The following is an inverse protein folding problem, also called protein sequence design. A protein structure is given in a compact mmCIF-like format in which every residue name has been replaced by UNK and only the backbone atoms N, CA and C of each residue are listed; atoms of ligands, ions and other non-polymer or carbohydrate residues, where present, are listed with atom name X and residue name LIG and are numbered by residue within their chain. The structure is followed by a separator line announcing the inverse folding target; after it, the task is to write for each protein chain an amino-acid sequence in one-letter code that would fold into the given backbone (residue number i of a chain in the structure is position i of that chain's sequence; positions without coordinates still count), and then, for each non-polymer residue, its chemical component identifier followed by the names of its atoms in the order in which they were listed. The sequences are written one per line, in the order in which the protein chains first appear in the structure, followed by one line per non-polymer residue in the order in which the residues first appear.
data_IF_780129324999
#
_entry.id   IF_780129324999
#
_cell.length_a   1.000
_cell.length_b   1.000
_cell.length_c   1.000
_cell.angle_alpha   90.00
_cell.angle_beta   90.00
_cell.angle_gamma   90.00
#
_symmetry.space_group_name_H-M   'P 1'
#
loop_
_entity.id
_entity.type
_entity.pdbx_description
1 polymer ?
#
# COMPACT_ATOMS: atom_id res chain seq x y z
N UNK A 1 13.39 -11.34 25.57
CA UNK A 1 12.24 -11.41 24.64
C UNK A 1 12.57 -12.48 24.37
N UNK A 2 11.66 -13.49 24.31
CA UNK A 2 11.44 -15.09 23.66
C UNK A 2 12.56 -14.72 22.15
N UNK A 3 13.45 -15.79 22.11
CA UNK A 3 14.01 -15.60 21.00
C UNK A 3 13.35 -16.24 19.48
N UNK A 4 12.71 -15.25 18.86
CA UNK A 4 12.40 -15.60 17.52
C UNK A 4 13.29 -15.70 17.24
N UNK A 5 13.50 -16.57 16.36
CA UNK A 5 14.58 -17.36 15.62
C UNK A 5 14.98 -16.49 14.07
N UNK A 6 15.51 -15.42 14.40
CA UNK A 6 15.72 -14.66 12.97
C UNK A 6 15.77 -15.43 11.35
N UNK A 7 15.70 -16.94 11.37
CA UNK A 7 15.07 -17.61 9.99
C UNK A 7 14.42 -17.31 9.89
N UNK A 8 13.20 -17.17 10.42
CA UNK A 8 11.60 -16.64 9.76
C UNK A 8 11.95 -15.69 9.31
N UNK A 9 12.97 -14.42 8.69
CA UNK A 9 13.65 -13.50 8.07
C UNK A 9 14.76 -13.55 6.83
N UNK A 10 14.55 -14.96 6.94
CA UNK A 10 15.23 -15.29 5.75
C UNK A 10 14.92 -16.06 4.70
N UNK A 11 13.80 -16.09 4.36
CA UNK A 11 12.86 -16.35 3.41
C UNK A 11 13.13 -15.67 2.74
N UNK A 12 12.93 -16.35 1.38
CA UNK A 12 12.94 -15.89 -0.13
C UNK A 12 11.93 -15.26 -0.09
N UNK A 13 11.93 -13.75 -0.75
CA UNK A 13 10.91 -12.70 -1.07
C UNK A 13 10.23 -13.26 -2.60
N UNK A 14 9.09 -13.45 -2.83
CA UNK A 14 8.65 -13.13 -4.06
C UNK A 14 9.23 -12.28 -4.96
N UNK A 15 9.82 -12.61 -6.39
CA UNK A 15 10.71 -11.79 -7.17
C UNK A 15 9.84 -11.42 -8.55
N UNK A 16 9.20 -12.66 -8.76
CA UNK A 16 8.38 -13.13 -9.86
C UNK A 16 7.03 -12.13 -9.85
N UNK A 17 6.75 -11.04 -10.96
CA UNK A 17 5.66 -10.41 -10.98
C UNK A 17 4.42 -11.08 -11.40
N UNK A 18 4.71 -12.31 -11.80
CA UNK A 18 3.27 -13.46 -11.52
C UNK A 18 2.98 -14.42 -10.57
N UNK A 19 3.58 -14.00 -10.10
CA UNK A 19 3.67 -14.62 -8.16
C UNK A 19 1.85 -14.26 -8.10
N UNK A 20 1.43 -15.89 -7.83
CA UNK A 20 0.26 -15.70 -6.94
C UNK A 20 -0.47 -15.37 -5.74
N UNK A 21 -1.66 -14.46 -5.34
CA UNK A 21 -1.94 -13.97 -4.30
C UNK A 21 -1.38 -14.52 -3.20
N UNK A 22 -1.78 -15.94 -3.43
CA UNK A 22 -1.54 -17.20 -2.52
C UNK A 22 -0.01 -17.17 -1.80
N UNK A 23 1.02 -16.68 -2.87
CA UNK A 23 2.16 -17.06 -2.34
C UNK A 23 2.65 -15.78 -1.36
N UNK A 24 2.29 -14.60 -2.07
CA UNK A 24 2.04 -13.77 -0.99
C UNK A 24 1.38 -13.30 -0.03
N UNK A 25 0.85 -14.12 0.46
CA UNK A 25 -0.48 -14.13 1.23
C UNK A 25 0.43 -15.16 2.29
N UNK A 26 1.21 -16.01 1.78
CA UNK A 26 2.48 -16.99 2.99
C UNK A 26 2.88 -16.39 3.38
N UNK A 27 4.23 -15.49 2.55
CA UNK A 27 4.82 -14.50 3.08
C UNK A 27 4.19 -13.73 4.46
N UNK A 28 3.57 -12.63 3.87
CA UNK A 28 2.01 -11.64 5.07
C UNK A 28 1.96 -12.56 6.10
N UNK A 29 2.18 -13.82 6.02
CA UNK A 29 1.40 -14.29 7.63
C UNK A 29 2.55 -15.14 8.51
N UNK A 30 3.49 -15.20 7.43
CA UNK A 30 4.48 -15.11 8.69
C UNK A 30 5.25 -14.11 8.99
N UNK A 31 5.05 -12.95 8.73
CA UNK A 31 5.48 -11.47 9.30
C UNK A 31 4.16 -11.53 10.09
N UNK A 32 3.07 -11.64 10.10
CA UNK A 32 2.10 -12.04 11.14
C UNK A 32 1.94 -12.21 12.31
N UNK A 33 3.10 -13.31 12.77
CA UNK A 33 3.30 -14.00 13.52
C UNK A 33 4.87 -13.32 14.48
N UNK A 34 5.61 -12.45 13.67
CA UNK A 34 6.82 -11.74 14.22
C UNK A 34 6.83 -10.71 15.43
N UNK A 35 5.78 -10.12 15.44
CA UNK A 35 5.85 -8.87 16.55
C UNK A 35 4.53 -8.47 16.96
N UNK A 36 4.23 -8.97 18.15
CA UNK A 36 2.87 -8.71 18.54
C UNK A 36 2.06 -7.75 18.70
N UNK A 37 2.76 -6.43 18.34
CA UNK A 37 2.22 -5.24 18.69
C UNK A 37 2.38 -4.57 16.60
N UNK A 38 2.27 -5.26 16.04
CA UNK A 38 2.07 -5.15 14.61
C UNK A 38 0.81 -5.63 14.12
N UNK A 39 0.05 -5.10 13.51
CA UNK A 39 -0.86 -6.07 12.23
C UNK A 39 -0.14 -6.10 11.23
N UNK A 40 0.11 -7.29 10.40
CA UNK A 40 0.00 -7.28 9.11
C UNK A 40 -1.05 -8.32 8.41
N UNK A 41 -1.85 -7.72 7.41
CA UNK A 41 -2.70 -8.21 7.04
C UNK A 41 -2.22 -9.23 6.06
N UNK A 42 -2.87 -10.08 6.75
CA UNK A 42 -2.50 -12.00 5.52
C UNK A 42 -2.82 -12.27 4.40
N UNK A 43 -3.76 -11.07 3.62
CA UNK A 43 -4.09 -11.29 2.08
C UNK A 43 -3.41 -9.79 1.53
N UNK A 44 -3.14 -9.93 0.44
CA UNK A 44 -2.61 -8.79 -0.49
C UNK A 44 -4.23 -8.06 -0.80
N UNK A 45 -3.78 -6.85 -0.89
CA UNK A 45 -4.99 -5.93 -1.02
C UNK A 45 -5.20 -5.60 -2.85
N UNK A 46 -6.37 -5.87 -3.64
CA UNK A 46 -6.88 -5.90 -4.83
C UNK A 46 -7.70 -4.56 -5.38
N UNK A 47 -9.12 -5.00 -4.22
CA UNK A 47 -10.20 -4.00 -4.50
C UNK A 47 -10.57 -3.02 -3.64
N UNK A 48 -11.12 -2.19 -4.17
CA UNK A 48 -11.75 -1.13 -3.34
C UNK A 48 -13.09 -1.20 -3.00
N UNK A 49 -13.90 -2.24 -3.90
CA UNK A 49 -15.29 -3.11 -3.10
C UNK A 49 -15.86 -4.13 -3.83
N UNK A 50 -16.77 -4.74 -3.23
CA UNK A 50 -17.09 -5.94 -3.54
C UNK A 50 -17.42 -6.37 -4.84
N UNK A 51 -18.19 -5.14 -5.36
CA UNK A 51 -18.87 -5.62 -6.49
C UNK A 51 -17.50 -5.58 -7.32
N UNK A 52 -16.25 -4.58 -7.39
CA UNK A 52 -15.03 -4.79 -8.05
C UNK A 52 -14.64 -6.48 -8.33
N UNK A 53 -14.19 -6.82 -6.97
CA UNK A 53 -13.84 -8.05 -6.66
C UNK A 53 -14.54 -9.02 -7.17
N UNK A 54 -15.92 -8.80 -7.40
CA UNK A 54 -16.74 -9.74 -7.91
C UNK A 54 -16.99 -9.68 -9.87
N UNK A 55 -16.44 -8.23 -10.26
CA UNK A 55 -16.19 -8.31 -11.65
C UNK A 55 -14.92 -9.09 -11.96
N UNK A 56 -13.91 -9.40 -11.19
CA UNK A 56 -12.73 -10.53 -11.76
C UNK A 56 -12.62 -11.51 -11.45
N UNK A 57 -13.65 -11.80 -10.96
CA UNK A 57 -13.56 -13.40 -10.71
C UNK A 57 -13.64 -14.44 -11.43
N UNK A 58 -13.96 -13.95 -13.15
CA UNK A 58 -13.85 -14.74 -14.56
C UNK A 58 -12.31 -14.52 -15.17
N UNK A 59 -11.36 -13.54 -14.40
CA UNK A 59 -10.62 -12.74 -15.59
C UNK A 59 -9.28 -13.19 -14.51
N UNK A 60 -9.27 -13.08 -13.28
CA UNK A 60 -8.47 -12.92 -12.34
C UNK A 60 -8.08 -14.47 -11.43
N UNK A 61 -7.44 -15.00 -11.94
CA UNK A 61 -7.77 -16.74 -11.28
C UNK A 61 -7.37 -16.52 -9.62
N UNK A 62 -6.62 -15.69 -9.13
CA UNK A 62 -6.63 -15.77 -7.86
C UNK A 62 -6.91 -14.69 -7.44
N UNK A 63 -8.17 -13.88 -7.68
CA UNK A 63 -9.29 -13.24 -6.99
C UNK A 63 -9.58 -13.44 -5.75
N UNK A 64 -10.14 -14.88 -5.57
CA UNK A 64 -10.62 -15.68 -4.01
C UNK A 64 -9.30 -15.04 -3.24
N UNK A 65 -8.36 -14.96 -3.41
CA UNK A 65 -7.40 -14.74 -2.91
C UNK A 65 -7.00 -13.40 -1.97
N UNK A 66 -7.16 -12.29 -2.88
CA UNK A 66 -6.98 -10.98 -2.43
C UNK A 66 -8.20 -9.97 -2.06
N UNK A 67 -8.02 -9.40 -1.10
CA UNK A 67 -8.97 -8.42 -0.16
C UNK A 67 -9.59 -7.51 -0.42
N UNK A 68 -10.18 -6.82 0.39
CA UNK A 68 -10.97 -5.07 0.58
C UNK A 68 -9.64 -4.35 0.82
N UNK A 69 -9.86 -2.90 0.43
CA UNK A 69 -9.54 -1.77 1.42
C UNK A 69 -10.24 -2.19 2.86
N UNK A 70 -11.52 -2.31 2.37
CA UNK A 70 -12.30 -1.87 3.51
C UNK A 70 -12.17 -2.94 4.98
N UNK A 71 -12.22 -4.36 4.37
CA UNK A 71 -12.00 -5.35 5.31
C UNK A 71 -10.42 -5.56 5.92
N UNK A 72 -9.43 -4.53 5.18
CA UNK A 72 -7.97 -4.45 5.65
C UNK A 72 -8.62 -3.14 7.00
N UNK A 73 -9.02 -2.11 6.99
CA UNK A 73 -9.54 -0.91 7.73
C UNK A 73 -10.41 -1.82 8.84
N UNK A 74 -11.37 -2.54 8.46
CA UNK A 74 -12.35 -3.01 9.70
C UNK A 74 -12.41 -4.64 10.16
N UNK A 75 -10.60 -5.39 10.02
CA UNK A 75 -10.43 -6.19 10.28
C UNK A 75 -9.71 -6.00 11.98
N UNK A 76 -9.92 -7.14 12.73
CA UNK A 76 -10.09 -6.97 13.81
C UNK A 76 -8.66 -7.29 14.09
N UNK A 77 -8.02 -5.84 14.78
CA UNK A 77 -6.59 -5.84 14.90
C UNK A 77 -6.52 -6.62 16.48
N UNK A 78 -5.53 -7.21 16.72
CA UNK A 78 -5.49 -8.10 18.13
C UNK A 78 -5.31 -7.44 18.55
N UNK A 79 -6.00 -7.54 20.22
CA UNK A 79 -5.66 -6.49 21.33
C UNK A 79 -4.15 -7.23 22.03
N UNK A 80 -3.15 -6.25 22.03
CA UNK A 80 -2.01 -6.86 22.54
C UNK A 80 -2.42 -7.54 23.90
N UNK A 81 -2.13 -8.85 24.49
CA UNK A 81 -2.15 -9.18 26.02
C UNK A 81 -3.46 -9.06 26.25
N UNK A 82 -4.73 -9.01 26.35
CA UNK A 82 -5.70 -8.79 26.58
C UNK A 82 -5.89 -7.08 27.61
N UNK A 83 -4.73 -6.41 27.25
CA UNK A 83 -4.80 -5.03 27.47
C UNK A 83 -5.61 -4.57 26.42
N UNK A 84 -6.33 -3.11 27.27
CA UNK A 84 -7.13 -2.21 25.96
C UNK A 84 -6.49 -1.39 24.99
N UNK A 85 -5.67 -1.75 24.05
CA UNK A 85 -5.58 -1.42 23.41
C UNK A 85 -5.52 -1.90 21.67
N UNK A 86 -6.10 -1.40 20.84
CA UNK A 86 -5.91 -1.38 19.57
C UNK A 86 -4.35 -1.52 18.97
N UNK A 87 -3.89 -2.30 18.11
CA UNK A 87 -2.91 -2.56 17.51
C UNK A 87 -2.07 -1.18 17.01
N UNK A 88 -1.10 -0.32 17.20
CA UNK A 88 -0.70 0.76 16.60
C UNK A 88 -0.46 0.97 15.20
N UNK A 89 -0.09 0.07 14.67
CA UNK A 89 0.87 0.22 13.91
C UNK A 89 0.36 -1.28 12.94
N UNK A 90 -0.45 -1.10 11.42
CA UNK A 90 -0.92 -1.91 10.55
C UNK A 90 0.14 -1.75 9.12
N UNK A 91 0.44 -3.26 8.51
CA UNK A 91 0.80 -3.07 7.59
C UNK A 91 -0.06 -3.75 6.07
N UNK A 92 -0.06 -3.42 5.21
CA UNK A 92 -0.41 -3.94 3.93
C UNK A 92 0.29 -3.99 2.77
N UNK A 93 0.57 -5.14 2.18
CA UNK A 93 0.28 -5.53 0.49
C UNK A 93 -0.67 -4.75 -0.31
N UNK A 94 -0.32 -3.81 -0.93
CA UNK A 94 -1.24 -3.34 -2.09
C UNK A 94 -0.88 -3.80 -3.62
N UNK A 95 -1.60 -4.58 -4.37
CA UNK A 95 -1.28 -4.97 -5.87
C UNK A 95 -2.47 -4.88 -6.38
N UNK A 96 -2.73 -4.07 -8.16
CA UNK A 96 -3.23 -3.89 -8.88
C UNK A 96 -2.57 -3.73 -10.24
N UNK A 97 -3.69 -4.12 -11.31
CA UNK A 97 -3.00 -3.62 -12.62
C UNK A 97 -2.66 -2.27 -12.77
N UNK A 98 -1.36 -2.22 -13.41
CA UNK A 98 -0.92 -0.58 -13.82
C UNK A 98 -2.06 -0.08 -14.85
N UNK A 99 -2.31 0.90 -14.15
CA UNK A 99 -3.87 1.63 -14.63
C UNK A 99 -2.45 2.76 -15.48
N UNK A 100 -1.37 2.79 -16.13
CA UNK A 100 -1.08 3.44 -16.82
C UNK A 100 -1.99 3.93 -17.85
N UNK A 101 -1.58 5.14 -18.03
CA UNK A 101 -2.62 5.86 -18.84
C UNK A 101 -2.08 6.09 -20.05
N UNK A 102 -1.83 4.59 -20.50
CA UNK A 102 -1.05 4.43 -22.20
C UNK A 102 -2.43 4.22 -22.72
N UNK A 103 -3.07 5.42 -23.19
CA UNK A 103 -2.78 5.84 -24.74
C UNK A 103 -1.76 5.96 -24.79
N UNK A 104 -0.77 5.44 -25.86
CA UNK A 104 0.13 5.96 -26.72
C UNK A 104 1.41 7.52 -26.38
N UNK A 105 2.18 7.07 -25.78
CA UNK A 105 3.06 7.71 -25.82
C UNK A 105 4.18 8.04 -26.82
N UNK A 106 3.61 7.49 -28.00
CA UNK A 106 4.50 7.43 -29.13
C UNK A 106 3.82 8.69 -29.93
N UNK A 107 2.99 9.13 -29.78
CA UNK A 107 2.34 10.56 -30.99
C UNK A 107 1.59 11.73 -29.60
N UNK A 108 2.92 12.27 -29.45
CA UNK A 108 2.52 13.76 -28.90
C UNK A 108 3.41 14.58 -29.35
N UNK A 109 2.63 15.08 -30.44
CA UNK A 109 3.46 16.36 -31.24
C UNK A 109 2.34 17.32 -30.08
N UNK A 110 3.61 18.38 -29.43
CA UNK A 110 3.59 19.62 -28.40
C UNK A 110 2.31 20.43 -29.11
N UNK A 111 1.11 20.44 -28.61
CA UNK A 111 -0.07 20.98 -28.34
C UNK A 111 -0.91 21.10 -27.50
N UNK A 112 -0.67 22.06 -26.21
CA UNK A 112 -1.56 22.21 -25.57
C UNK A 112 -2.08 20.91 -24.72
N UNK A 113 -2.07 21.52 -23.05
CA UNK A 113 -2.34 21.10 -21.76
C UNK A 113 -3.71 19.82 -22.17
N UNK A 114 -3.87 18.40 -21.71
CA UNK A 114 -4.59 18.28 -21.71
C UNK A 114 -4.47 17.52 -19.98
N UNK A 115 -5.02 17.61 -19.06
CA UNK A 115 -5.60 17.57 -18.28
C UNK A 115 -6.17 16.23 -17.92
N UNK A 116 -5.19 15.33 -17.04
CA UNK A 116 -5.78 13.55 -16.59
C UNK A 116 -6.99 13.86 -16.07
N UNK A 117 -7.80 13.04 -16.95
CA UNK A 117 -9.06 13.16 -15.96
C UNK A 117 -8.63 11.53 -14.61
N UNK A 118 -8.16 11.92 -14.17
CA UNK A 118 -8.16 11.02 -12.59
C UNK A 118 -9.26 10.61 -11.79
N UNK A 119 -10.39 10.57 -12.43
CA UNK A 119 -11.66 9.89 -12.56
C UNK A 119 -11.76 8.87 -13.41
N UNK A 120 -11.26 8.81 -14.03
CA UNK A 120 -11.02 7.03 -15.07
C UNK A 120 -10.06 6.20 -15.20
N UNK A 121 -9.35 6.40 -13.93
CA UNK A 121 -8.42 5.64 -13.74
C UNK A 121 -8.40 4.37 -13.55
N UNK A 122 -9.88 3.78 -13.72
CA UNK A 122 -10.69 2.27 -13.46
C UNK A 122 -9.78 0.88 -14.33
N UNK A 123 -8.80 0.13 -13.95
CA UNK A 123 -9.02 -0.63 -15.26
C UNK A 123 -10.00 -1.72 -14.87
N UNK A 124 -11.22 -1.41 -14.21
CA UNK A 124 -12.67 -1.99 -13.96
C UNK A 124 -13.03 -1.76 -15.95
N UNK A 125 -13.14 -2.67 -16.61
CA UNK A 125 -13.62 -2.29 -17.86
C UNK A 125 -12.90 -2.44 -18.95
N UNK A 126 -11.22 -2.66 -18.61
CA UNK A 126 -10.47 -2.86 -19.61
C UNK A 126 -10.38 -4.21 -20.03
N UNK A 127 -10.55 -5.16 -21.15
CA UNK A 127 -10.61 -5.83 -21.24
C UNK A 127 -9.27 -6.85 -21.58
N UNK A 128 -8.17 -5.75 -21.97
CA UNK A 128 -6.73 -5.75 -21.77
C UNK A 128 -5.86 -5.97 -20.51
N UNK A 129 -7.04 -6.34 -19.47
CA UNK A 129 -6.17 -6.10 -17.92
C UNK A 129 -5.00 -7.35 -17.57
N UNK A 130 -5.49 -8.19 -18.22
CA UNK A 130 -4.51 -9.33 -18.28
C UNK A 130 -3.10 -8.90 -18.94
N UNK A 131 -2.89 -8.39 -20.14
CA UNK A 131 -1.93 -7.98 -20.65
C UNK A 131 -0.88 -6.81 -19.57
N UNK A 132 -1.50 -6.21 -18.62
CA UNK A 132 -1.11 -4.76 -18.18
C UNK A 132 -0.41 -5.15 -16.90
N UNK A 133 1.46 -5.22 -17.12
CA UNK A 133 1.60 -5.22 -15.50
C UNK A 133 1.06 -4.92 -14.12
N UNK A 134 1.41 -5.56 -13.44
CA UNK A 134 0.63 -5.65 -11.98
C UNK A 134 1.63 -4.51 -11.09
N UNK A 135 1.18 -3.12 -11.11
CA UNK A 135 1.67 -2.54 -9.68
C UNK A 135 1.53 -3.23 -8.15
N UNK A 136 2.71 -3.11 -7.62
CA UNK A 136 3.11 -3.62 -6.14
C UNK A 136 2.97 -1.81 -5.14
N UNK A 137 2.62 -1.78 -4.22
CA UNK A 137 3.01 -1.04 -3.11
C UNK A 137 2.74 -1.29 -1.43
N UNK A 138 3.20 -0.61 -0.85
CA UNK A 138 3.17 -1.26 0.54
C UNK A 138 2.61 -0.14 1.35
N UNK A 139 1.77 -0.37 2.19
CA UNK A 139 0.67 0.35 3.09
C UNK A 139 1.06 0.62 4.49
N UNK A 140 2.02 1.64 5.59
CA UNK A 140 1.48 1.59 6.83
C UNK A 140 0.57 2.32 7.65
N UNK A 141 -0.04 1.92 8.54
CA UNK A 141 -0.95 2.84 8.86
C UNK A 141 -0.54 2.82 10.61
N UNK A 142 -0.24 3.90 11.29
CA UNK A 142 0.58 4.28 12.33
C UNK A 142 -0.24 5.24 13.21
N UNK A 143 -1.41 4.95 14.17
CA UNK A 143 -1.93 5.80 15.62
C UNK A 143 -0.88 6.57 16.08
N UNK A 144 -1.46 7.88 16.15
CA UNK A 144 -0.22 8.79 16.80
C UNK A 144 -0.51 8.59 18.40
N UNK A 145 0.36 8.62 19.53
CA UNK A 145 0.22 8.57 20.76
C UNK A 145 -1.46 9.21 21.54
N UNK A 146 -1.62 9.15 22.55
CA UNK A 146 -2.52 9.67 23.18
C UNK A 146 -2.24 10.96 23.54
N UNK A 147 -2.87 12.27 23.56
CA UNK A 147 -4.19 12.26 23.13
C UNK A 147 -5.02 12.46 21.78
N UNK A 148 -3.75 12.46 21.06
CA UNK A 148 -3.48 12.51 19.77
C UNK A 148 -4.80 11.86 19.05
N UNK A 149 -5.74 11.75 18.04
CA UNK A 149 -6.33 11.38 16.93
C UNK A 149 -5.87 11.40 15.58
N UNK A 150 -6.41 10.16 15.03
CA UNK A 150 -6.18 9.93 13.38
C UNK A 150 -5.16 9.12 13.27
N UNK A 151 -4.54 9.11 12.20
CA UNK A 151 -3.73 8.12 11.47
C UNK A 151 -2.38 8.84 10.41
N UNK A 152 -1.36 8.02 10.89
CA UNK A 152 -0.04 8.33 9.69
C UNK A 152 -0.34 7.16 9.07
N UNK A 153 -0.94 7.96 7.73
CA UNK A 153 -0.73 6.56 6.49
C UNK A 153 0.42 6.55 5.76
N UNK A 154 1.11 5.86 5.64
CA UNK A 154 2.41 5.69 4.61
C UNK A 154 2.29 4.97 3.78
N UNK A 155 2.50 6.01 2.43
CA UNK A 155 2.54 4.74 1.21
C UNK A 155 4.32 4.73 0.70
N UNK A 156 4.33 3.25 0.48
CA UNK A 156 5.92 3.00 -0.14
C UNK A 156 5.55 2.53 -1.33
N UNK A 157 5.64 3.39 -2.56
CA UNK A 157 5.30 3.07 -4.09
C UNK A 157 6.75 2.68 -4.44
N UNK A 158 7.15 1.47 -5.20
CA UNK A 158 8.58 2.12 -5.72
C UNK A 158 8.43 2.06 -7.40
N UNK A 159 7.31 2.70 -7.62
CA UNK A 159 7.11 3.09 -9.09
C UNK A 159 6.30 4.91 -8.75
N UNK A 160 7.03 5.51 -7.87
CA UNK A 160 6.72 6.73 -7.26
C UNK A 160 6.06 8.01 -8.51
N UNK A 161 4.84 8.31 -8.47
CA UNK A 161 4.14 9.79 -9.11
C UNK A 161 5.64 10.76 -8.94
N UNK A 162 5.70 10.83 -10.11
CA UNK A 162 6.64 11.97 -10.52
C UNK A 162 6.32 13.10 -9.63
N UNK A 163 4.71 13.53 -10.04
CA UNK A 163 4.43 14.90 -8.91
C UNK A 163 4.81 15.06 -7.81
N UNK A 164 4.91 13.75 -7.38
CA UNK A 164 5.20 13.80 -5.40
C UNK A 164 6.84 14.24 -5.46
N UNK A 165 7.81 14.50 -6.34
CA UNK A 165 8.67 15.33 -6.51
C UNK A 165 8.45 17.07 -6.36
N UNK A 166 7.40 16.87 -6.69
CA UNK A 166 6.93 18.27 -6.72
C UNK A 166 6.96 19.49 -5.54
N UNK A 167 7.16 20.47 -5.39
CA UNK A 167 7.04 21.60 -3.84
C UNK A 167 5.47 21.22 -3.90
N UNK A 168 5.57 20.63 -2.51
CA UNK A 168 4.05 20.35 -1.73
C UNK A 168 3.02 19.95 -2.45
N UNK A 169 3.15 18.50 -2.96
CA UNK A 169 2.73 17.37 -3.60
C UNK A 169 1.11 17.39 -2.75
N UNK A 170 0.28 16.94 -3.45
CA UNK A 170 -1.22 17.18 -3.33
C UNK A 170 -1.38 15.72 -3.06
N UNK A 171 -2.48 15.30 -2.18
CA UNK A 171 -2.67 13.72 -1.64
C UNK A 171 -3.37 13.27 -3.08
N UNK A 172 -4.39 14.00 -3.88
CA UNK A 172 -5.20 13.80 -5.01
C UNK A 172 -4.10 13.76 -6.26
N UNK A 173 -3.07 14.64 -6.32
CA UNK A 173 -2.50 14.48 -7.34
C UNK A 173 -0.97 13.35 -7.24
N UNK A 174 -0.46 12.77 -6.11
CA UNK A 174 -0.11 12.03 -6.15
C UNK A 174 -0.87 10.29 -5.88
N UNK A 175 -1.65 10.18 -4.74
CA UNK A 175 -2.36 8.87 -4.42
C UNK A 175 -2.88 8.36 -5.98
N UNK A 176 -2.68 7.00 -6.23
CA UNK A 176 -3.45 6.23 -7.34
C UNK A 176 -4.32 5.47 -6.68
N UNK A 177 -5.41 4.96 -7.97
CA UNK A 177 -6.11 3.73 -7.58
C UNK A 177 -6.40 3.25 -6.37
N UNK A 178 -5.95 2.56 -5.41
CA UNK A 178 -6.12 1.87 -4.65
C UNK A 178 -5.64 2.56 -3.30
N UNK A 179 -4.54 3.29 -3.66
CA UNK A 179 -4.14 3.89 -2.31
C UNK A 179 -4.63 5.22 -2.08
N UNK A 180 -5.88 5.64 -3.01
CA UNK A 180 -6.76 6.88 -2.80
C UNK A 180 -7.49 6.33 -1.82
N UNK A 181 -8.00 4.78 -2.84
CA UNK A 181 -9.29 4.05 -1.55
C UNK A 181 -8.99 4.15 -0.31
N UNK A 182 -7.72 3.33 -0.39
CA UNK A 182 -7.43 3.43 1.44
C UNK A 182 -7.27 4.34 2.18
N UNK A 183 -6.53 5.83 1.69
CA UNK A 183 -6.77 7.34 2.52
C UNK A 183 -8.05 7.57 2.43
N UNK A 184 -9.16 7.51 1.46
CA UNK A 184 -10.72 8.01 1.46
C UNK A 184 -11.36 7.06 3.23
N UNK A 185 -10.69 5.70 2.93
CA UNK A 185 -11.53 4.81 3.84
C UNK A 185 -11.09 5.36 5.68
N UNK A 186 -9.69 5.73 5.69
CA UNK A 186 -8.78 6.34 6.72
C UNK A 186 -9.52 7.58 7.17
N UNK A 187 -9.42 8.35 6.20
CA UNK A 187 -10.13 10.06 6.57
C UNK A 187 -11.38 9.95 6.93
N UNK A 188 -12.59 9.32 6.25
CA UNK A 188 -13.85 8.36 6.65
C UNK A 188 -13.67 8.52 8.03
N UNK A 189 -13.04 7.45 8.20
CA UNK A 189 -12.70 6.73 10.09
C UNK A 189 -12.53 7.61 10.98
N UNK A 190 -11.38 8.71 10.70
CA UNK A 190 -10.59 9.26 11.54
C UNK A 190 -11.38 10.71 11.78
N UNK A 191 -12.84 10.81 10.82
CA UNK A 191 -12.78 12.73 10.55
C UNK A 191 -11.85 13.08 10.13
N UNK A 192 -11.58 12.77 8.81
CA UNK A 192 -10.51 14.01 8.31
C UNK A 192 -9.02 14.41 9.06
N UNK A 193 -8.82 13.20 9.44
CA UNK A 193 -7.38 13.50 10.72
C UNK A 193 -6.63 12.25 10.39
N UNK A 194 -5.98 12.60 8.83
CA UNK A 194 -5.34 11.54 8.61
C UNK A 194 -3.77 12.31 7.90
N UNK A 195 -2.38 12.05 8.39
CA UNK A 195 -1.55 12.45 7.67
C UNK A 195 -1.13 11.69 6.73
N UNK A 196 -0.72 12.03 5.75
CA UNK A 196 0.10 11.15 4.44
C UNK A 196 1.22 11.26 4.35
N UNK A 197 2.12 10.36 4.03
CA UNK A 197 3.72 10.43 4.02
C UNK A 197 3.72 9.25 2.59
N UNK A 198 4.57 10.03 1.84
CA UNK A 198 5.04 8.99 0.76
C UNK A 198 6.18 8.59 0.44
N UNK A 199 7.26 7.82 0.36
CA UNK A 199 8.17 7.17 0.28
C UNK A 199 8.68 7.40 -1.35
N UNK A 200 9.50 8.21 -1.65
CA UNK A 200 10.41 8.47 -3.01
C UNK A 200 11.47 8.01 -3.13
N UNK A 201 11.80 6.76 -4.18
CA UNK A 201 12.99 5.76 -4.11
C UNK A 201 13.24 6.24 -5.31
N UNK A 202 13.43 7.56 -5.88
CA UNK A 202 14.60 7.73 -7.19
C UNK A 202 15.43 6.68 -7.83
N UNK A 203 16.12 5.63 -6.93
CA UNK A 203 17.09 4.59 -7.41
C UNK A 203 16.46 3.75 -7.94
N UNK A 204 15.22 3.07 -8.13
CA UNK A 204 14.62 2.51 -7.91
C UNK A 204 13.42 2.05 -9.01
N UNK A 205 13.26 3.49 -9.69
CA UNK A 205 12.26 3.63 -10.74
C UNK A 205 12.30 2.79 -11.87
N UNK A 206 11.15 1.85 -12.45
CA UNK A 206 11.39 1.33 -13.81
C UNK A 206 11.80 0.09 -14.22
N UNK A 207 12.14 -0.63 -12.98
CA UNK A 207 13.03 -1.57 -13.38
C UNK A 207 12.37 -3.46 -13.46
N UNK A 208 10.99 -3.18 -13.67
CA UNK A 208 9.87 -4.09 -13.24
C UNK A 208 10.34 -4.73 -12.45
N UNK A 209 10.83 -4.56 -10.95
CA UNK A 209 10.73 -4.86 -9.50
C UNK A 209 10.32 -4.64 -8.84
N UNK A 210 8.61 -3.84 -9.21
CA UNK A 210 7.88 -3.17 -8.16
C UNK A 210 7.53 -4.52 -7.02
N UNK A 211 7.19 -5.68 -7.26
CA UNK A 211 6.75 -6.75 -6.23
C UNK A 211 8.33 -7.21 -5.34
N UNK A 212 9.00 -7.21 -5.72
CA UNK A 212 10.13 -7.48 -4.94
C UNK A 212 10.89 -6.65 -3.99
N UNK A 213 10.76 -5.05 -4.26
CA UNK A 213 11.03 -3.95 -3.68
C UNK A 213 9.74 -3.74 -2.89
N UNK A 214 8.69 -3.63 -3.15
CA UNK A 214 7.35 -3.73 -2.07
C UNK A 214 7.59 -5.03 -0.93
N UNK A 215 7.91 -6.40 -0.98
CA UNK A 215 8.34 -7.12 -0.29
C UNK A 215 9.52 -6.56 0.62
N UNK A 216 10.64 -6.06 0.26
CA UNK A 216 11.37 -5.73 0.55
C UNK A 216 10.98 -4.52 1.83
N UNK A 217 10.38 -3.81 1.29
CA UNK A 217 10.07 -2.44 2.09
C UNK A 217 9.12 -2.93 3.60
N UNK A 218 7.93 -4.00 2.76
CA UNK A 218 7.44 -4.47 4.04
C UNK A 218 8.13 -5.05 5.01
N UNK A 219 9.32 -5.72 4.63
CA UNK A 219 10.15 -6.66 5.32
C UNK A 219 10.60 -5.57 6.27
N UNK A 220 11.15 -4.30 6.14
CA UNK A 220 11.74 -3.57 6.85
C UNK A 220 10.64 -2.97 7.82
N UNK A 221 9.83 -2.22 7.63
CA UNK A 221 8.68 -2.26 8.16
C UNK A 221 8.16 -2.99 9.33
N UNK A 222 8.52 -4.90 8.99
CA UNK A 222 7.96 -5.70 9.81
C UNK A 222 9.55 -5.60 11.21
N UNK A 223 10.92 -5.04 10.55
CA UNK A 223 11.66 -4.80 11.19
C UNK A 223 12.02 -3.58 12.58
N UNK A 224 11.22 -2.72 11.55
CA UNK A 224 11.08 -1.43 12.51
C UNK A 224 9.98 -1.84 13.62
N UNK A 225 8.53 -2.96 13.25
CA UNK A 225 8.05 -3.31 14.67
C UNK A 225 6.73 -2.76 14.79
N UNK A 226 5.91 -2.52 15.64
CA UNK A 226 4.65 -2.12 15.90
C UNK A 226 4.70 -0.83 16.98
N UNK A 227 5.79 -0.65 17.20
CA UNK A 227 6.27 0.61 18.37
C UNK A 227 5.02 2.25 17.66
N UNK A 228 4.63 2.54 18.96
CA UNK A 228 4.39 3.69 18.87
C UNK A 228 4.76 4.95 18.01
N UNK A 229 4.12 5.66 17.36
CA UNK A 229 4.32 6.69 16.34
C UNK A 229 5.71 7.83 17.58
N UNK A 230 6.50 8.10 16.62
CA UNK A 230 8.18 8.93 17.38
C UNK A 230 8.07 10.67 16.43
N UNK A 231 6.77 10.89 15.88
CA UNK A 231 6.94 12.25 15.00
C UNK A 231 7.34 12.51 13.90
N UNK A 232 7.89 13.45 13.74
CA UNK A 232 8.68 13.23 12.43
C UNK A 232 9.81 12.50 12.19
N UNK A 233 10.55 12.57 13.35
CA UNK A 233 11.71 11.51 13.35
C UNK A 233 11.41 10.44 13.63
N UNK A 234 10.17 9.59 13.24
CA UNK A 234 9.82 8.17 12.95
C UNK A 234 10.58 7.15 12.23
N UNK A 235 11.25 6.26 11.89
CA UNK A 235 11.96 5.54 11.12
C UNK A 235 11.00 5.22 9.94
N UNK A 236 9.85 5.37 10.45
CA UNK A 236 8.82 4.51 9.28
C UNK A 236 8.87 5.63 7.99
N UNK A 237 8.89 7.05 8.33
CA UNK A 237 8.83 8.19 7.57
C UNK A 237 10.43 8.18 6.64
N UNK A 238 11.48 7.72 7.03
CA UNK A 238 12.54 8.22 6.35
C UNK A 238 12.02 8.04 4.94
N UNK A 239 12.97 9.09 4.70
CA UNK A 239 13.03 9.07 2.94
C UNK A 239 11.14 9.47 2.48
N UNK A 240 10.52 10.08 3.33
CA UNK A 240 9.02 9.83 3.14
C UNK A 240 8.94 11.69 2.88
N UNK A 241 7.97 12.30 1.80
CA UNK A 241 7.85 13.42 1.36
C UNK A 241 6.24 13.79 2.32
N UNK A 242 5.60 14.31 3.33
CA UNK A 242 4.32 14.46 3.51
C UNK A 242 3.65 15.47 2.37
N UNK A 243 2.39 14.36 1.93
CA UNK A 243 1.37 15.40 0.86
C UNK A 243 0.18 15.58 1.72
N UNK A 244 -0.07 17.29 1.07
CA UNK A 244 -1.41 17.65 1.31
C UNK A 244 -2.36 17.71 1.10
N UNK A 245 -3.17 17.84 1.77
CA UNK A 245 -4.67 18.13 1.40
C UNK A 245 -5.27 18.63 0.39
N UNK A 246 -4.35 20.42 0.07
CA UNK A 246 -4.81 21.66 -0.22
C UNK A 246 -4.06 21.86 -1.37
#
# INVERSE_FOLDING_TARGET
MPGHSYDTMNMLLPTDPETPASDINRVLATWAAFDPDLYVHPKVLSFACGQRKTNYAGSLLDAADRCLVSKFIRAPKPNGNGRRGAKQCWLAFISCPYTGGTEDASNIEDTGEKKYDNSKGSWVGNPDWDKTPWHCSAAVVVRPPKPEKGYNLIICDPDPNPVAMQAKPRIKDVLRGLQQSLYKELDEKSKNNVRVWYRIEEDRNHEGHCLRHTMELLKQFVEIGGGEWEGDDDPRVEGCVQLRFK
#
